data_IF_319888183519
#
_entry.id   IF_319888183519
#
_cell.length_a   1.000
_cell.length_b   1.000
_cell.length_c   1.000
_cell.angle_alpha   90.00
_cell.angle_beta   90.00
_cell.angle_gamma   90.00
#
_symmetry.space_group_name_H-M   'P 1'
#
loop_
_entity.id
_entity.type
_entity.pdbx_description
1 polymer ?
#
# COMPACT_ATOMS: atom_id res chain seq x y z
N UNK A 1 -2.17 11.57 -1.15
CA UNK A 1 -2.75 11.92 -0.02
C UNK A 1 -2.95 12.96 0.46
N UNK A 2 -2.10 14.17 0.49
CA UNK A 2 -2.12 15.27 0.04
C UNK A 2 -1.94 15.77 -1.98
N UNK A 3 -3.26 16.62 -2.41
CA UNK A 3 -3.32 16.76 -3.24
C UNK A 3 -2.46 17.97 -4.10
N UNK A 4 -2.07 17.98 -5.35
CA UNK A 4 -1.09 19.35 -5.59
C UNK A 4 -2.25 20.49 -5.29
N UNK A 5 -1.51 21.91 -5.47
CA UNK A 5 -2.61 22.75 -4.99
C UNK A 5 -3.42 22.99 -3.99
N UNK A 6 -3.24 22.09 -2.86
CA UNK A 6 -4.11 21.94 -1.44
C UNK A 6 -3.38 23.41 -0.49
N UNK A 7 -4.24 23.97 0.21
CA UNK A 7 -3.70 24.92 0.77
C UNK A 7 -3.42 24.73 2.02
N UNK A 8 -1.77 25.52 2.40
CA UNK A 8 -1.39 25.11 3.80
C UNK A 8 -1.56 26.17 4.72
N UNK A 9 -1.76 25.48 5.96
CA UNK A 9 -1.22 24.62 6.86
C UNK A 9 -2.23 23.55 6.17
N UNK A 10 -1.91 22.51 6.30
CA UNK A 10 -2.85 21.06 6.34
C UNK A 10 -1.92 20.02 6.96
N UNK A 11 -2.91 19.11 7.07
CA UNK A 11 -2.81 17.89 8.01
C UNK A 11 -3.78 16.66 7.39
N UNK A 12 -3.19 15.53 7.18
CA UNK A 12 -4.07 14.54 6.49
C UNK A 12 -2.96 12.90 6.96
N UNK A 13 -4.33 12.33 7.27
CA UNK A 13 -3.82 10.98 8.31
C UNK A 13 -4.27 10.28 7.62
N UNK A 14 -3.56 8.48 7.34
CA UNK A 14 -3.83 7.48 6.30
C UNK A 14 -3.64 6.25 7.56
N UNK A 15 -4.22 5.17 7.70
CA UNK A 15 -4.01 4.06 8.62
C UNK A 15 -3.68 3.51 7.18
N UNK A 16 -2.61 2.53 7.65
CA UNK A 16 -1.86 1.31 6.58
C UNK A 16 -2.10 0.15 7.53
N UNK A 17 -2.13 -1.00 6.93
CA UNK A 17 -0.87 -2.36 7.81
C UNK A 17 -0.06 -3.30 7.33
N UNK A 18 0.51 -4.11 8.06
CA UNK A 18 1.65 -5.41 7.61
C UNK A 18 0.97 -5.65 6.17
N UNK A 19 2.29 -6.17 5.31
CA UNK A 19 1.88 -6.86 3.90
C UNK A 19 2.97 -8.04 4.55
N UNK A 20 3.38 -9.06 5.65
CA UNK A 20 3.19 -9.66 5.73
C UNK A 20 3.62 -10.45 7.33
N UNK A 21 3.32 -11.83 7.74
CA UNK A 21 2.92 -12.37 9.01
C UNK A 21 4.43 -11.93 9.56
N UNK A 22 3.74 -11.52 11.13
CA UNK A 22 4.70 -11.58 12.10
C UNK A 22 6.04 -10.29 11.40
N UNK A 23 5.78 -9.28 10.86
CA UNK A 23 6.52 -8.33 9.89
C UNK A 23 6.06 -7.33 11.46
N UNK A 24 7.61 -6.96 12.24
CA UNK A 24 7.98 -5.85 13.27
C UNK A 24 8.55 -4.38 12.94
N UNK A 25 8.46 -4.82 11.48
CA UNK A 25 8.84 -3.22 11.00
C UNK A 25 8.40 -2.93 10.00
N UNK A 26 8.18 -1.71 9.72
CA UNK A 26 7.74 -0.99 8.07
C UNK A 26 8.75 0.00 7.77
N UNK A 27 8.59 0.18 6.68
CA UNK A 27 9.74 1.24 6.11
C UNK A 27 8.31 2.31 5.64
N UNK A 28 8.21 3.57 5.84
CA UNK A 28 7.79 4.50 5.25
C UNK A 28 8.66 5.36 4.61
N UNK A 29 8.41 5.57 3.27
CA UNK A 29 8.88 6.01 1.74
C UNK A 29 8.08 7.42 1.81
N UNK A 30 8.25 8.55 1.71
CA UNK A 30 8.02 9.96 1.88
C UNK A 30 8.07 10.31 -0.30
N UNK A 31 6.84 10.28 -0.67
CA UNK A 31 7.34 10.91 -2.16
C UNK A 31 6.45 11.42 -2.18
N UNK A 32 7.02 12.53 -3.27
CA UNK A 32 6.11 13.55 -4.40
C UNK A 32 6.28 13.67 -5.58
N UNK A 33 5.34 13.80 -6.48
CA UNK A 33 5.17 13.46 -8.03
C UNK A 33 4.01 13.04 -8.47
N UNK A 34 3.61 12.32 -9.41
CA UNK A 34 2.15 12.97 -10.04
C UNK A 34 2.05 11.15 -10.73
N UNK A 35 2.62 10.37 -10.50
CA UNK A 35 2.83 9.29 -11.17
C UNK A 35 2.32 8.32 -10.15
N UNK A 36 1.53 7.40 -10.34
CA UNK A 36 1.21 6.23 -9.94
C UNK A 36 1.64 5.09 -9.18
N UNK A 37 3.02 4.71 -9.95
CA UNK A 37 4.04 4.26 -9.17
C UNK A 37 4.90 4.21 -8.34
N UNK A 38 5.23 4.02 -7.45
CA UNK A 38 6.60 5.03 -6.35
C UNK A 38 7.95 5.86 -7.03
N UNK A 39 7.87 4.31 -7.94
CA UNK A 39 9.73 3.92 -8.11
C UNK A 39 9.44 5.20 -9.29
N UNK A 40 8.70 6.02 -9.90
CA UNK A 40 8.61 7.15 -10.73
C UNK A 40 8.15 8.19 -10.43
N UNK A 41 8.39 8.54 -9.24
CA UNK A 41 8.01 9.54 -8.37
C UNK A 41 9.41 10.14 -7.28
N UNK A 42 9.58 11.42 -7.29
CA UNK A 42 10.65 11.13 -6.36
C UNK A 42 10.23 11.28 -4.61
N UNK A 43 11.39 10.77 -4.12
CA UNK A 43 11.60 10.42 -2.43
C UNK A 43 12.23 11.69 -2.28
N UNK A 44 11.63 11.98 -0.83
CA UNK A 44 11.89 12.86 0.01
C UNK A 44 12.01 12.70 1.27
N UNK A 45 12.07 11.50 1.63
CA UNK A 45 12.71 10.87 2.61
C UNK A 45 12.20 9.52 3.40
N UNK A 46 13.07 9.30 3.76
CA UNK A 46 12.54 7.28 4.12
C UNK A 46 12.78 7.15 5.89
N UNK A 47 11.79 6.56 6.53
CA UNK A 47 12.27 6.18 7.87
C UNK A 47 11.78 5.09 8.36
N UNK A 48 12.03 3.89 9.52
CA UNK A 48 10.95 3.08 9.45
C UNK A 48 10.92 3.30 11.53
N UNK A 49 9.76 2.43 10.99
CA UNK A 49 8.80 1.98 12.45
C UNK A 49 8.76 0.85 12.72
N UNK A 50 10.08 0.83 13.79
CA UNK A 50 10.42 -0.68 14.63
C UNK A 50 9.54 -1.17 15.81
N UNK A 51 9.31 -2.26 16.04
CA UNK A 51 8.82 -3.03 17.51
C UNK A 51 7.28 -2.80 17.44
N UNK A 52 7.24 -3.15 16.41
CA UNK A 52 5.19 -3.73 15.73
C UNK A 52 5.10 -4.49 16.60
N UNK A 53 4.62 -5.52 17.09
CA UNK A 53 4.10 -6.50 17.81
C UNK A 53 3.81 -7.48 16.82
N UNK A 54 4.49 -8.77 16.58
CA UNK A 54 4.48 -9.86 15.64
C UNK A 54 2.84 -10.25 15.25
N UNK A 55 2.19 -10.45 14.52
CA UNK A 55 0.85 -10.40 14.30
C UNK A 55 0.12 -11.10 12.81
N UNK A 56 -0.69 -11.48 12.55
CA UNK A 56 -1.03 -11.50 11.17
C UNK A 56 -1.17 -10.38 10.19
N UNK A 57 -0.42 -10.35 8.78
CA UNK A 57 -1.11 -9.48 7.99
C UNK A 57 -2.21 -8.85 8.00
N UNK A 58 -2.38 -7.36 8.15
CA UNK A 58 -3.64 -6.76 7.98
C UNK A 58 -3.65 -6.43 9.37
N UNK A 59 -3.24 -6.97 10.46
CA UNK A 59 -3.69 -6.80 11.70
C UNK A 59 -2.98 -5.67 12.27
N UNK A 60 -1.63 -5.44 12.40
CA UNK A 60 -1.20 -3.95 13.01
C UNK A 60 -1.56 -2.53 12.03
N UNK A 61 -2.17 -1.61 12.74
CA UNK A 61 -2.62 -0.42 12.03
C UNK A 61 -1.52 0.60 12.46
N UNK A 62 -1.09 0.93 11.13
CA UNK A 62 -0.08 2.17 11.35
C UNK A 62 -0.74 3.66 10.85
N UNK A 63 -0.75 4.13 11.52
CA UNK A 63 -1.56 5.47 11.17
C UNK A 63 -0.12 6.62 10.88
N UNK A 64 0.09 6.94 9.26
CA UNK A 64 1.38 7.53 9.01
C UNK A 64 0.01 9.47 8.52
N UNK A 65 1.12 9.95 9.48
CA UNK A 65 0.08 11.24 9.45
C UNK A 65 1.38 12.53 8.64
N UNK A 66 0.94 13.35 7.63
CA UNK A 66 1.17 14.53 7.06
C UNK A 66 1.16 15.45 7.34
N UNK A 67 1.80 16.50 8.14
CA UNK A 67 1.11 17.43 8.57
C UNK A 67 2.56 18.97 7.75
N UNK A 68 1.83 19.47 6.92
CA UNK A 68 3.03 20.68 6.48
C UNK A 68 2.47 21.88 7.20
N UNK A 69 3.13 22.59 7.50
CA UNK A 69 3.00 23.86 8.29
C UNK A 69 2.54 25.01 7.56
N UNK A 70 2.60 26.15 7.83
CA UNK A 70 2.33 27.11 7.14
C UNK A 70 3.75 28.17 6.29
N UNK A 71 4.77 27.36 6.66
CA UNK A 71 6.13 27.94 6.02
C UNK A 71 6.79 26.71 4.86
N UNK A 72 5.78 25.68 4.34
CA UNK A 72 5.76 24.76 3.78
C UNK A 72 7.11 23.45 4.43
N UNK A 73 7.27 23.43 6.02
CA UNK A 73 7.80 22.07 6.18
C UNK A 73 6.82 21.29 6.81
N UNK A 74 7.47 19.90 6.06
CA UNK A 74 6.68 18.56 5.83
C UNK A 74 7.22 17.84 7.49
N UNK A 75 6.17 17.81 7.93
CA UNK A 75 6.42 16.86 9.35
C UNK A 75 6.05 15.25 8.67
N UNK A 76 6.37 14.01 8.72
CA UNK A 76 5.58 12.44 8.25
C UNK A 76 5.42 11.98 10.12
N UNK A 77 4.86 11.52 10.44
CA UNK A 77 4.85 10.58 11.42
C UNK A 77 4.83 9.15 11.53
N UNK A 78 4.79 8.47 11.74
CA UNK A 78 4.44 6.93 11.90
C UNK A 78 3.94 6.40 13.04
N UNK A 79 2.74 5.89 13.31
CA UNK A 79 2.57 5.28 14.90
C UNK A 79 1.61 3.92 14.77
N UNK A 80 2.23 3.37 15.64
CA UNK A 80 1.62 2.10 15.45
C UNK A 80 0.51 2.12 16.87
N UNK A 81 -1.06 2.25 16.42
CA UNK A 81 -2.04 2.32 17.38
C UNK A 81 -2.25 1.45 18.29
N UNK A 82 -1.97 -0.01 18.60
CA UNK A 82 -1.75 -1.18 19.10
C UNK A 82 -0.47 -1.00 20.32
N UNK A 83 0.34 -0.07 20.08
CA UNK A 83 1.54 0.07 21.18
C UNK A 83 2.01 1.28 21.86
N UNK A 84 1.46 2.32 20.68
CA UNK A 84 1.82 3.43 21.08
C UNK A 84 3.03 4.00 20.07
N UNK A 85 4.12 3.06 19.99
CA UNK A 85 5.26 3.91 19.38
C UNK A 85 5.32 4.48 18.11
N UNK A 86 5.87 5.60 18.02
CA UNK A 86 5.84 6.67 17.07
C UNK A 86 7.06 6.62 16.36
N UNK A 87 7.52 6.83 15.15
CA UNK A 87 8.61 7.92 14.54
C UNK A 87 8.27 8.91 13.69
N UNK A 88 9.08 9.29 13.66
CA UNK A 88 8.92 11.01 12.20
C UNK A 88 10.02 11.14 11.89
N UNK A 89 9.78 11.97 10.86
CA UNK A 89 10.89 12.42 9.91
C UNK A 89 10.29 14.43 9.68
N UNK A 90 11.37 14.84 9.45
CA UNK A 90 10.68 16.56 9.01
C UNK A 90 11.75 16.36 7.64
N UNK A 91 10.46 17.24 6.71
CA UNK A 91 11.36 17.81 5.52
C UNK A 91 11.25 19.06 4.92
N UNK A 92 12.42 20.03 5.24
CA UNK A 92 12.58 21.32 4.94
C UNK A 92 11.69 21.51 3.13
N UNK A 93 11.24 22.86 2.81
CA UNK A 93 10.67 23.24 1.93
C UNK A 93 11.50 23.26 0.78
N UNK A 94 12.64 23.06 1.33
CA UNK A 94 13.88 22.89 0.05
C UNK A 94 14.36 22.17 -0.54
N UNK A 95 13.65 20.95 0.26
CA UNK A 95 13.76 19.09 -0.34
C UNK A 95 12.64 18.88 -1.50
N UNK A 96 12.04 20.20 -2.17
CA UNK A 96 11.27 19.79 -2.71
C UNK A 96 11.55 19.66 -4.11
N UNK A 97 10.61 19.84 -5.20
CA UNK A 97 10.85 19.71 -6.56
C UNK A 97 10.98 21.44 -7.24
N UNK A 98 11.85 21.56 -8.13
CA UNK A 98 11.90 23.00 -8.90
C UNK A 98 10.53 22.83 -9.99
N UNK A 99 10.63 24.16 -10.58
CA UNK A 99 9.42 24.35 -11.22
C UNK A 99 9.63 23.36 -12.93
N UNK A 100 11.14 23.47 -12.76
CA UNK A 100 11.31 22.94 -14.24
C UNK A 100 11.19 21.40 -13.96
N UNK A 101 11.65 20.63 -12.51
CA UNK A 101 11.05 19.39 -12.26
C UNK A 101 9.73 18.80 -12.28
N UNK A 102 8.92 20.07 -11.77
CA UNK A 102 7.17 19.77 -11.72
C UNK A 102 6.63 19.54 -12.99
N UNK A 103 7.35 20.82 -14.20
CA UNK A 103 6.67 20.63 -15.04
C UNK A 103 6.89 19.36 -16.11
N UNK A 104 8.38 18.59 -16.09
CA UNK A 104 8.98 17.93 -16.74
C UNK A 104 7.66 16.04 -15.95
N UNK A 105 7.65 16.64 -14.90
CA UNK A 105 7.00 15.25 -14.11
C UNK A 105 5.60 15.29 -14.53
N UNK A 106 4.72 16.64 -14.45
CA UNK A 106 3.44 16.76 -15.23
C UNK A 106 3.51 15.97 -16.38
N UNK A 107 4.66 16.20 -17.67
CA UNK A 107 4.39 15.72 -18.98
C UNK A 107 4.71 14.50 -19.04
N UNK A 108 5.53 13.99 -18.15
CA UNK A 108 5.98 12.94 -17.91
C UNK A 108 4.71 11.51 -17.28
N UNK A 109 3.68 12.07 -16.54
CA UNK A 109 3.06 11.45 -15.85
C UNK A 109 1.74 11.09 -16.94
N UNK A 110 1.58 12.60 -17.55
CA UNK A 110 0.64 12.66 -18.98
C UNK A 110 1.11 11.31 -20.15
N UNK A 111 2.18 11.35 -20.55
CA UNK A 111 2.34 10.63 -21.69
C UNK A 111 2.29 8.96 -21.02
N UNK A 112 2.55 8.77 -19.84
CA UNK A 112 2.44 7.53 -19.56
C UNK A 112 0.91 7.15 -18.78
N UNK A 113 0.14 7.97 -18.47
CA UNK A 113 -0.93 7.62 -17.70
C UNK A 113 -1.88 6.50 -18.49
N UNK A 114 -1.90 6.01 -19.28
CA UNK A 114 -2.73 4.79 -19.74
C UNK A 114 -1.53 3.05 -19.25
N UNK A 115 -0.26 3.83 -19.53
CA UNK A 115 0.73 2.44 -19.18
C UNK A 115 0.74 2.91 -17.48
N UNK A 116 0.46 3.63 -16.79
CA UNK A 116 0.61 3.42 -15.14
C UNK A 116 -0.58 3.25 -14.72
N UNK A 117 -1.30 3.86 -15.46
CA UNK A 117 -3.50 2.91 -15.17
C UNK A 117 -3.14 1.51 -14.80
N UNK A 118 -2.58 0.69 -16.52
CA UNK A 118 -2.95 -0.13 -16.45
C UNK A 118 -2.03 -1.45 -15.75
N UNK A 119 -0.73 -0.87 -15.53
CA UNK A 119 -0.32 -1.53 -14.28
C UNK A 119 -0.33 -1.34 -13.13
N UNK A 120 -0.88 -0.22 -12.39
CA UNK A 120 -1.94 -0.44 -11.25
C UNK A 120 -2.85 -1.05 -11.09
N UNK A 121 -3.67 -1.11 -12.38
CA UNK A 121 -4.91 -2.40 -12.02
C UNK A 121 -4.11 -3.99 -12.12
N UNK A 122 -2.84 -4.20 -12.98
CA UNK A 122 -2.40 -5.38 -12.67
C UNK A 122 -2.34 -5.66 -11.25
N UNK A 123 -1.83 -4.82 -10.85
CA UNK A 123 -0.78 -5.15 -9.42
C UNK A 123 -1.92 -5.23 -8.62
N UNK A 124 -3.02 -4.31 -8.53
CA UNK A 124 -4.21 -4.37 -7.99
C UNK A 124 -4.64 -5.72 -7.65
N UNK A 125 -5.19 -5.99 -8.62
CA UNK A 125 -5.72 -7.21 -9.12
C UNK A 125 -5.40 -8.85 -8.33
N UNK A 126 -3.41 -8.74 -8.44
CA UNK A 126 -2.73 -9.94 -7.61
C UNK A 126 -2.84 -9.37 -6.33
N UNK A 127 -2.92 -8.09 -5.84
CA UNK A 127 -3.46 -7.86 -4.54
C UNK A 127 -4.63 -8.40 -3.72
N UNK A 128 -5.47 -7.99 -4.61
CA UNK A 128 -7.22 -8.72 -4.68
C UNK A 128 -6.89 -10.44 -4.33
N UNK A 129 -6.04 -10.80 -5.61
CA UNK A 129 -6.16 -12.44 -5.30
C UNK A 129 -5.23 -12.83 -4.27
N UNK A 130 -4.61 -12.51 -3.59
CA UNK A 130 -3.64 -12.75 -2.78
C UNK A 130 -4.55 -12.42 -1.54
N UNK A 131 -4.88 -11.53 -0.97
CA UNK A 131 -6.18 -11.12 -0.24
C UNK A 131 -7.04 -12.30 -0.08
N UNK A 132 -7.63 -12.18 -1.24
CA UNK A 132 -8.92 -13.67 -1.07
C UNK A 132 -8.36 -15.11 -0.87
N UNK A 133 -7.16 -15.63 -1.29
CA UNK A 133 -6.06 -16.69 -1.20
C UNK A 133 -6.24 -16.40 0.32
N UNK A 134 -5.80 -15.35 1.24
CA UNK A 134 -5.57 -15.58 2.52
C UNK A 134 -6.60 -15.61 3.79
N UNK A 135 -7.95 -14.84 3.08
CA UNK A 135 -9.18 -15.01 3.48
C UNK A 135 -9.32 -16.25 3.51
N UNK A 136 -9.62 -16.96 2.27
CA UNK A 136 -10.36 -18.36 2.11
C UNK A 136 -9.73 -19.27 2.46
N UNK A 137 -8.39 -19.65 3.02
CA UNK A 137 -7.72 -20.09 3.77
C UNK A 137 -7.96 -20.42 5.19
N UNK A 138 -7.93 -19.03 5.67
CA UNK A 138 -8.34 -19.03 6.97
C UNK A 138 -9.97 -19.22 7.45
N UNK A 139 -10.73 -18.92 6.42
CA UNK A 139 -12.14 -19.17 6.72
C UNK A 139 -12.51 -21.14 6.42
N UNK A 140 -11.53 -21.51 5.50
CA UNK A 140 -11.90 -22.93 5.15
C UNK A 140 -11.08 -23.41 6.84
N UNK A 141 -9.97 -22.88 7.04
CA UNK A 141 -9.13 -24.01 8.68
C UNK A 141 -10.56 -23.87 9.44
N UNK A 142 -10.63 -22.56 9.56
CA UNK A 142 -11.96 -22.18 10.61
C UNK A 142 -13.21 -23.26 11.00
N UNK A 143 -14.27 -23.16 9.55
CA UNK A 143 -15.13 -23.62 9.28
C UNK A 143 -14.99 -24.90 8.13
N UNK A 144 -14.13 -25.65 7.83
CA UNK A 144 -14.54 -26.61 6.53
C UNK A 144 -14.92 -27.61 6.97
N UNK A 145 -14.42 -27.87 8.45
CA UNK A 145 -15.33 -29.13 8.87
C UNK A 145 -17.06 -28.85 9.06
N UNK A 146 -17.48 -27.80 9.32
CA UNK A 146 -19.03 -27.56 9.20
C UNK A 146 -19.60 -27.16 7.58
N UNK A 147 -18.40 -26.93 6.58
CA UNK A 147 -19.19 -27.33 4.90
C UNK A 147 -19.66 -29.03 4.91
N UNK A 148 -20.87 -28.98 3.75
CA UNK A 148 -20.89 -29.87 3.27
C UNK A 148 -19.68 -30.61 2.45
N UNK A 149 -19.13 -31.66 2.39
CA UNK A 149 -17.99 -32.19 1.53
C UNK A 149 -17.86 -31.71 0.24
N UNK A 150 -18.73 -31.52 -0.88
CA UNK A 150 -19.19 -31.19 -1.59
C UNK A 150 -18.88 -29.69 -2.20
N UNK A 151 -19.28 -29.07 -1.48
CA UNK A 151 -19.36 -27.19 -1.05
C UNK A 151 -17.58 -26.96 -1.02
N UNK A 152 -17.13 -27.73 0.54
CA UNK A 152 -15.62 -27.54 0.79
C UNK A 152 -14.75 -28.27 -0.70
N UNK A 153 -14.98 -28.83 -1.29
CA UNK A 153 -14.25 -29.42 -2.59
C UNK A 153 -14.32 -28.35 -3.75
N UNK A 154 -15.03 -27.80 -3.63
CA UNK A 154 -15.41 -26.61 -4.53
C UNK A 154 -14.44 -25.50 -4.08
N UNK A 155 -14.86 -24.95 -3.43
CA UNK A 155 -13.85 -24.22 -2.58
C UNK A 155 -12.89 -24.53 -2.94
N UNK A 156 -11.96 -25.70 -2.07
CA UNK A 156 -10.99 -25.63 -2.44
C UNK A 156 -9.81 -25.95 -4.07
N UNK A 157 -10.74 -26.29 -4.97
CA UNK A 157 -10.28 -26.40 -6.51
C UNK A 157 -10.40 -24.88 -6.98
N UNK A 158 -11.28 -24.08 -6.67
CA UNK A 158 -11.15 -23.03 -6.72
C UNK A 158 -10.04 -22.19 -6.50
N UNK A 159 -9.84 -22.22 -4.99
CA UNK A 159 -8.68 -21.78 -4.24
C UNK A 159 -7.51 -22.40 -4.62
N UNK A 160 -7.16 -23.64 -5.93
CA UNK A 160 -6.13 -24.11 -6.14
C UNK A 160 -5.93 -22.94 -7.55
N UNK A 161 -6.87 -22.81 -8.25
CA UNK A 161 -6.69 -22.79 -9.58
C UNK A 161 -6.10 -21.04 -9.40
N UNK A 162 -6.78 -20.37 -8.61
CA UNK A 162 -6.80 -18.87 -7.75
C UNK A 162 -5.18 -18.81 -7.47
N UNK A 163 -4.42 -19.60 -6.53
CA UNK A 163 -2.88 -19.67 -6.35
C UNK A 163 -2.19 -19.83 -7.48
N UNK A 164 -2.91 -20.76 -8.27
CA UNK A 164 -1.59 -20.93 -9.41
C UNK A 164 -1.94 -19.78 -10.40
N UNK A 165 -3.08 -18.70 -10.87
CA UNK A 165 -2.97 -17.87 -11.22
C UNK A 165 -2.42 -16.86 -10.88
N UNK A 166 -2.46 -16.43 -9.45
CA UNK A 166 -1.42 -15.49 -8.56
C UNK A 166 -0.33 -15.81 -8.58
N UNK A 167 0.28 -17.51 -8.51
CA UNK A 167 2.13 -17.12 -8.49
C UNK A 167 2.49 -16.98 -9.66
N UNK A 168 1.56 -17.16 -10.64
CA UNK A 168 2.39 -17.48 -12.62
C UNK A 168 2.00 -15.40 -12.70
N UNK A 169 1.35 -14.67 -11.78
CA UNK A 169 0.74 -13.24 -12.14
C UNK A 169 0.01 -12.83 -13.29
N UNK A 170 -0.74 -14.51 -13.53
CA UNK A 170 -1.68 -13.83 -14.71
C UNK A 170 -2.85 -13.51 -14.42
N UNK A 171 -3.31 -12.39 -15.01
CA UNK A 171 -4.20 -11.69 -14.73
C UNK A 171 -5.32 -11.82 -14.93
N UNK A 172 -5.72 -12.61 -16.05
CA UNK A 172 -6.62 -13.34 -16.86
C UNK A 172 -7.12 -13.79 -16.27
N UNK A 173 -6.03 -15.23 -15.84
CA UNK A 173 -6.71 -16.25 -15.07
C UNK A 173 -6.96 -15.97 -13.56
N UNK A 174 -6.29 -14.89 -12.81
CA UNK A 174 -7.29 -14.49 -11.89
C UNK A 174 -8.53 -13.71 -12.17
N UNK A 175 -9.07 -13.14 -13.23
CA UNK A 175 -10.52 -12.72 -13.44
C UNK A 175 -11.26 -14.05 -13.48
N UNK A 176 -10.89 -15.07 -13.59
CA UNK A 176 -12.00 -16.39 -14.22
C UNK A 176 -11.38 -17.27 -12.75
N UNK A 177 -10.84 -17.19 -11.92
CA UNK A 177 -10.58 -18.00 -11.00
C UNK A 177 -11.54 -18.02 -9.32
#
# INVERSE_FOLDING_TARGET
>A
LIDRNTTIPVKKSQIFSTAADNQTSVEVNVLQGEREMAAANKSLGRFHLDGIPAAPRGVPQIEVTFDIDANGILNVSAKDKGTGKEQKIRIEASSGLTEQEIQRMRDEAKANEAKDKAEKERIDKINAADSNIFTTEKQLKEYGDKLPADKKAAIESALGKLKEAHKNADVAAIDTA
#
